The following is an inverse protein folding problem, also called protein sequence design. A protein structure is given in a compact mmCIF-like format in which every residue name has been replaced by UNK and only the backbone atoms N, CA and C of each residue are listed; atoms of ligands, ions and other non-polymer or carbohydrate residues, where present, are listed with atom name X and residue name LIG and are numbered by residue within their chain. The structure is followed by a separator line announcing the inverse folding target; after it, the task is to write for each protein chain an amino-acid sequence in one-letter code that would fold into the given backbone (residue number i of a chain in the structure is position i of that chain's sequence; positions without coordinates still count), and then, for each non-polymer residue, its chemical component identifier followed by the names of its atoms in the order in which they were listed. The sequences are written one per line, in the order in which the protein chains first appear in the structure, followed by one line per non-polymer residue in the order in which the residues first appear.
data_IF_997467568456
#
_entry.id   IF_997467568456
#
_cell.length_a   1.000
_cell.length_b   1.000
_cell.length_c   1.000
_cell.angle_alpha   90.00
_cell.angle_beta   90.00
_cell.angle_gamma   90.00
#
_symmetry.space_group_name_H-M   'P 1'
#
loop_
_entity.id
_entity.type
_entity.pdbx_description
1 polymer ?
#
# COMPACT_ATOMS: atom_id res chain seq x y z
N UNK A 1 -10.82 -21.18 11.25
CA UNK A 1 -10.57 -19.79 11.82
C UNK A 1 -9.87 -19.33 10.65
N UNK A 2 -10.13 -18.95 9.56
CA UNK A 2 -8.91 -18.10 8.59
C UNK A 2 -8.31 -16.69 8.88
N UNK A 3 -7.18 -17.16 9.36
CA UNK A 3 -6.14 -15.70 9.72
C UNK A 3 -6.48 -15.08 8.11
N UNK A 4 -7.20 -13.82 7.99
CA UNK A 4 -7.10 -13.08 6.89
C UNK A 4 -5.69 -12.63 6.58
N UNK A 5 -5.29 -13.04 6.13
CA UNK A 5 -3.40 -12.50 5.32
C UNK A 5 -3.89 -10.88 4.91
N UNK A 6 -3.60 -9.73 5.63
CA UNK A 6 -3.14 -8.41 5.50
C UNK A 6 -1.88 -7.93 5.12
N UNK A 7 -2.06 -7.50 3.73
CA UNK A 7 -0.80 -6.99 2.78
C UNK A 7 -0.79 -5.59 2.97
N UNK A 8 0.46 -5.28 3.44
CA UNK A 8 0.75 -4.12 3.93
C UNK A 8 1.68 -3.34 3.09
N UNK A 9 1.62 -2.02 2.22
CA UNK A 9 2.99 -1.26 1.62
C UNK A 9 3.51 -0.57 2.32
N UNK A 10 4.43 -0.34 2.34
CA UNK A 10 5.64 0.76 3.20
C UNK A 10 5.78 1.15 2.09
N UNK A 11 5.77 2.90 2.55
CA UNK A 11 6.64 3.64 1.80
C UNK A 11 7.45 4.39 2.50
N UNK A 12 8.85 3.12 2.54
CA UNK A 12 10.17 3.67 3.43
C UNK A 12 10.97 4.96 2.83
N UNK A 13 10.05 5.97 2.09
CA UNK A 13 10.69 6.90 1.90
C UNK A 13 11.53 6.65 0.01
N UNK A 14 10.88 6.43 -0.28
CA UNK A 14 10.69 6.14 -1.99
C UNK A 14 11.24 7.48 -2.45
N UNK A 15 12.11 7.67 -3.80
CA UNK A 15 12.43 8.70 -4.26
C UNK A 15 11.19 9.25 -5.14
N UNK A 16 10.17 8.02 -5.62
CA UNK A 16 9.25 8.33 -6.68
C UNK A 16 8.14 8.57 -5.57
N UNK A 17 6.67 8.91 -6.88
CA UNK A 17 5.82 8.80 -6.26
C UNK A 17 4.99 7.22 -5.95
N UNK A 18 4.86 6.55 -5.32
CA UNK A 18 3.71 5.59 -5.58
C UNK A 18 2.69 6.05 -5.24
N UNK A 19 1.46 4.92 -6.19
CA UNK A 19 0.36 5.07 -5.92
C UNK A 19 -0.77 3.80 -5.88
N UNK A 20 -1.95 3.64 -5.31
CA UNK A 20 -2.36 2.93 -4.70
C UNK A 20 -3.91 3.46 -5.39
N UNK A 21 -4.72 2.58 -6.27
CA UNK A 21 -5.89 3.18 -7.11
C UNK A 21 -6.08 4.59 -7.45
N UNK A 22 -4.30 4.97 -8.49
CA UNK A 22 -4.30 6.62 -8.72
C UNK A 22 -4.19 7.48 -7.48
N UNK A 23 -4.11 7.18 -6.43
CA UNK A 23 -4.16 7.98 -5.42
C UNK A 23 -2.42 8.26 -4.70
N UNK A 24 -1.77 8.96 -4.60
CA UNK A 24 -0.59 9.12 -3.94
C UNK A 24 -0.32 8.12 -2.59
N UNK A 25 0.75 7.55 -2.21
CA UNK A 25 0.93 7.10 -1.23
C UNK A 25 2.07 8.43 -0.70
N UNK A 26 1.56 8.73 0.79
CA UNK A 26 2.54 9.54 1.14
C UNK A 26 3.69 9.00 1.76
N UNK A 27 5.17 9.57 1.78
CA UNK A 27 6.20 8.67 2.40
C UNK A 27 6.27 8.89 3.83
N UNK A 28 7.00 7.25 3.79
CA UNK A 28 7.29 7.61 5.59
C UNK A 28 5.06 6.59 5.90
N UNK A 29 4.70 6.34 5.22
CA UNK A 29 3.14 5.59 5.61
C UNK A 29 3.06 4.24 5.15
N UNK A 30 2.39 3.60 6.09
CA UNK A 30 1.87 2.57 5.51
C UNK A 30 0.41 2.20 5.01
N UNK A 31 0.21 1.55 4.04
CA UNK A 31 -1.20 1.54 3.46
C UNK A 31 -1.41 0.12 3.15
N UNK A 32 -2.64 -0.57 3.79
CA UNK A 32 -3.40 -1.54 4.06
C UNK A 32 -3.62 -2.30 2.69
N UNK A 33 -3.57 -2.86 1.56
CA UNK A 33 -3.90 -3.34 0.43
C UNK A 33 -4.92 -4.35 0.42
N UNK A 34 -5.68 -4.52 -0.35
CA UNK A 34 -7.00 -5.08 -0.30
C UNK A 34 -7.20 -5.86 -2.19
N UNK A 35 -7.84 -6.91 -1.96
CA UNK A 35 -7.90 -7.77 -3.09
C UNK A 35 -8.56 -6.88 -3.78
N UNK A 36 -7.43 -6.62 -5.19
CA UNK A 36 -7.89 -5.41 -6.45
C UNK A 36 -7.89 -4.39 -6.44
N UNK A 37 -6.91 -3.92 -5.39
CA UNK A 37 -6.05 -2.65 -5.62
C UNK A 37 -5.13 -2.76 -6.72
N UNK A 38 -4.67 -2.00 -7.17
CA UNK A 38 -3.98 -1.96 -8.54
C UNK A 38 -2.63 -0.63 -7.82
N UNK A 39 -1.01 -1.13 -7.91
CA UNK A 39 -0.27 -0.53 -7.91
C UNK A 39 0.30 0.55 -8.69
#
# INVERSE_FOLDING_TARGET
REEGCTSILENAGAKGSIEVNGKPVKKNSDVILRAGDEL
#
